data_IF_917999053219
#
_entry.id   IF_917999053219
#
_cell.length_a   1.000
_cell.length_b   1.000
_cell.length_c   1.000
_cell.angle_alpha   90.00
_cell.angle_beta   90.00
_cell.angle_gamma   90.00
#
_symmetry.space_group_name_H-M   'P 1'
#
loop_
_entity.id
_entity.type
_entity.pdbx_description
1 polymer ?
#
# COMPACT_ATOMS: atom_id res chain seq x y z
N UNK A 1 -0.59 -0.82 -5.45
CA UNK A 1 -1.26 -0.99 -4.58
C UNK A 1 -1.58 -2.35 -4.33
N UNK A 2 -1.38 -2.80 -3.09
CA UNK A 2 -1.27 -4.26 -2.21
C UNK A 2 -3.11 -4.24 -2.25
N UNK A 3 -3.36 -5.78 -2.54
CA UNK A 3 -4.66 -6.23 -1.64
C UNK A 3 -4.59 -7.16 -0.70
N UNK A 4 -5.23 -6.88 0.41
CA UNK A 4 -5.50 -7.93 1.82
C UNK A 4 -6.72 -8.30 1.83
N UNK A 5 -7.08 -10.08 1.84
CA UNK A 5 -8.28 -10.71 2.19
C UNK A 5 -8.09 -10.68 3.93
N UNK A 6 -7.05 -10.85 4.52
CA UNK A 6 -6.84 -11.12 5.91
C UNK A 6 -8.26 -10.38 6.68
N UNK A 7 -8.96 -11.33 7.47
CA UNK A 7 -9.99 -11.10 8.45
C UNK A 7 -9.39 -9.89 9.92
N UNK A 8 -8.39 -9.96 10.09
CA UNK A 8 -7.46 -9.49 11.29
C UNK A 8 -6.00 -8.86 11.13
N UNK A 9 -6.38 -7.50 9.87
CA UNK A 9 -5.20 -7.52 9.29
C UNK A 9 -4.88 -6.00 10.64
N UNK A 10 -3.50 -6.28 11.33
CA UNK A 10 -3.18 -5.08 12.60
C UNK A 10 -2.00 -4.41 12.00
N UNK A 11 -1.48 -3.14 12.68
CA UNK A 11 -0.73 -2.27 12.55
C UNK A 11 0.79 -2.94 12.27
N UNK A 12 0.86 -4.15 12.90
CA UNK A 12 2.16 -4.68 13.42
C UNK A 12 2.56 -5.24 12.03
N UNK A 13 1.41 -6.17 10.89
CA UNK A 13 1.56 -6.82 9.98
C UNK A 13 2.41 -6.36 8.79
N UNK A 14 2.06 -4.69 8.65
CA UNK A 14 2.47 -3.94 7.84
C UNK A 14 3.44 -3.49 7.57
N UNK A 15 4.48 -3.16 9.09
CA UNK A 15 5.33 -2.45 9.21
C UNK A 15 6.54 -3.41 8.25
N UNK A 16 7.82 -2.49 7.33
CA UNK A 16 8.31 -2.82 6.64
C UNK A 16 7.56 -3.23 5.36
N UNK A 17 6.89 -3.03 4.70
CA UNK A 17 6.01 -3.42 3.47
C UNK A 17 6.32 -2.33 2.56
N UNK A 18 7.04 -2.79 1.34
CA UNK A 18 7.29 -1.56 0.36
C UNK A 18 6.38 -1.16 -0.34
N UNK A 19 5.00 -1.68 -0.32
CA UNK A 19 3.29 -1.22 -0.92
C UNK A 19 3.31 0.15 -0.50
N UNK A 20 2.85 0.58 -1.11
CA UNK A 20 2.66 2.31 -1.46
C UNK A 20 1.23 2.85 -0.60
N UNK A 21 0.39 1.27 -0.58
CA UNK A 21 -0.83 1.10 0.44
C UNK A 21 -1.54 0.01 -0.03
N UNK A 22 -2.05 -0.54 1.01
CA UNK A 22 -2.24 -1.92 1.09
C UNK A 22 -3.97 -1.81 1.18
N UNK A 23 -5.16 -2.19 0.62
CA UNK A 23 -6.30 -2.33 0.74
C UNK A 23 -6.55 -3.05 1.34
N UNK A 24 -7.58 -2.62 2.59
CA UNK A 24 -8.39 -3.88 3.58
C UNK A 24 -10.05 -4.17 2.78
N UNK A 25 -10.10 -5.22 2.55
CA UNK A 25 -11.20 -5.77 2.19
C UNK A 25 -12.16 -6.26 3.01
N UNK A 26 -11.98 -6.14 4.01
CA UNK A 26 -12.81 -6.43 5.13
C UNK A 26 -13.29 -5.53 5.75
N UNK A 27 -12.70 -4.85 6.42
CA UNK A 27 -12.47 -3.49 6.52
C UNK A 27 -13.51 -2.49 6.03
N UNK A 28 -13.58 -2.79 4.81
CA UNK A 28 -14.26 -1.66 3.76
C UNK A 28 -15.88 -2.13 3.88
N UNK A 29 -16.64 -0.80 4.16
CA UNK A 29 -18.17 -1.03 4.50
C UNK A 29 -18.98 -0.11 3.39
N UNK A 30 -19.74 -1.25 2.81
CA UNK A 30 -20.26 -0.31 1.79
C UNK A 30 -21.62 -0.22 2.44
N UNK A 31 -22.40 1.24 2.29
CA UNK A 31 -23.78 1.40 2.40
C UNK A 31 -24.52 0.87 1.80
N UNK A 32 -25.61 0.48 2.65
CA UNK A 32 -26.93 -0.44 2.32
C UNK A 32 -27.61 -0.13 0.36
N UNK A 33 -27.47 0.86 0.63
CA UNK A 33 -27.76 1.53 -0.89
C UNK A 33 -27.37 1.33 -1.85
N UNK A 34 -25.44 0.82 -1.47
CA UNK A 34 -24.53 0.78 -2.64
C UNK A 34 -24.52 2.26 -3.03
N UNK A 35 -24.86 3.15 -2.50
CA UNK A 35 -24.55 4.42 -3.09
C UNK A 35 -22.70 5.23 -2.58
N UNK A 36 -22.85 4.79 -1.49
CA UNK A 36 -21.65 5.25 -0.80
C UNK A 36 -20.83 3.93 -0.27
N UNK A 37 -19.28 4.19 0.03
CA UNK A 37 -18.27 3.63 0.15
C UNK A 37 -17.35 4.47 1.05
N UNK A 38 -16.77 3.54 2.13
CA UNK A 38 -16.39 4.02 3.21
C UNK A 38 -14.75 2.68 3.14
N UNK A 39 -13.64 3.20 2.60
CA UNK A 39 -12.39 2.54 2.02
C UNK A 39 -11.31 2.37 3.10
N UNK A 40 -11.23 1.05 3.32
CA UNK A 40 -9.99 1.39 4.49
C UNK A 40 -8.58 0.93 4.18
N UNK A 41 -7.74 1.74 4.04
CA UNK A 41 -6.33 1.62 3.33
C UNK A 41 -5.27 1.80 4.52
N UNK A 42 -4.45 0.68 4.38
CA UNK A 42 -3.16 1.01 5.25
C UNK A 42 -2.00 1.25 5.05
N UNK A 43 -1.13 2.09 5.23
CA UNK A 43 0.25 2.18 4.19
C UNK A 43 1.21 2.47 5.63
N UNK A 44 2.82 1.75 5.37
CA UNK A 44 4.02 1.97 6.08
C UNK A 44 4.00 3.28 6.02
N UNK A 45 4.20 4.37 6.93
CA UNK A 45 4.35 5.70 6.76
C UNK A 45 5.86 5.91 6.63
N UNK A 46 7.10 4.80 6.78
CA UNK A 46 8.39 4.95 7.10
C UNK A 46 8.76 4.30 5.47
N UNK A 47 8.31 3.01 5.95
CA UNK A 47 9.23 2.38 4.89
C UNK A 47 8.71 2.27 3.58
N UNK A 48 7.33 2.13 3.35
CA UNK A 48 6.23 2.35 2.41
C UNK A 48 6.60 4.01 1.52
N UNK A 49 6.36 4.89 2.05
CA UNK A 49 7.18 6.46 1.47
C UNK A 49 8.14 6.57 1.36
N UNK A 50 9.27 6.21 2.10
CA UNK A 50 10.99 5.46 1.13
C UNK A 50 10.89 5.14 -0.16
N UNK A 51 10.17 4.05 0.24
CA UNK A 51 10.21 3.33 -1.02
C UNK A 51 9.48 4.08 -2.41
N UNK A 52 8.42 4.94 -2.39
CA UNK A 52 7.42 5.64 -3.27
C UNK A 52 8.82 6.82 -3.54
N UNK A 53 9.50 7.45 -2.24
CA UNK A 53 10.86 8.71 -3.08
C UNK A 53 11.83 8.32 -3.98
N UNK A 54 12.72 6.80 -3.52
CA UNK A 54 13.16 6.15 -4.57
C UNK A 54 12.74 5.72 -5.80
N UNK A 55 11.21 5.24 -5.95
CA UNK A 55 10.49 5.49 -6.86
C UNK A 55 10.77 6.19 -7.61
N UNK A 56 10.57 7.10 -7.29
CA UNK A 56 9.84 8.68 -8.17
C UNK A 56 12.08 9.04 -8.78
N UNK A 57 12.62 9.05 -7.38
CA UNK A 57 13.95 9.53 -8.24
C UNK A 57 14.10 8.45 -9.62
N UNK A 58 14.42 6.99 -9.08
CA UNK A 58 14.72 6.41 -10.30
C UNK A 58 13.84 6.92 -11.30
N UNK A 59 12.77 7.36 -11.56
CA UNK A 59 11.95 7.47 -12.37
C UNK A 59 12.43 8.73 -13.16
N UNK A 60 12.90 10.00 -12.28
CA UNK A 60 13.74 11.18 -13.35
C UNK A 60 14.55 10.86 -13.53
N UNK A 61 15.55 10.52 -12.72
CA UNK A 61 17.10 10.22 -13.36
C UNK A 61 17.06 9.19 -14.10
N UNK A 62 15.77 8.60 -14.54
CA UNK A 62 16.05 7.34 -16.24
C UNK A 62 16.88 6.38 -15.49
N UNK A 63 18.03 6.46 -14.15
CA UNK A 63 18.66 5.36 -13.99
C UNK A 63 18.31 4.12 -13.63
N UNK A 64 18.47 3.05 -14.69
CA UNK A 64 17.45 1.92 -14.52
C UNK A 64 19.10 0.70 -13.84
N UNK A 65 18.61 0.52 -12.34
CA UNK A 65 19.57 -0.54 -12.10
C UNK A 65 19.59 -1.98 -12.22
N UNK A 66 20.64 -2.27 -12.96
CA UNK A 66 20.85 -3.54 -13.74
C UNK A 66 20.53 -4.20 -12.18
N UNK A 67 19.75 -4.92 -11.74
CA UNK A 67 19.74 -5.93 -10.40
C UNK A 67 20.09 -7.04 -10.96
N UNK A 68 21.67 -7.48 -10.95
CA UNK A 68 21.91 -8.62 -10.67
C UNK A 68 21.40 -9.73 -9.73
N UNK A 69 20.65 -10.63 -10.07
CA UNK A 69 20.48 -11.73 -8.94
C UNK A 69 21.55 -12.87 -8.82
#
# INVERSE_FOLDING_TARGET
IKYSLNNELVSSDIVGSSAPSIYDSNATIVAKDGKNVVIYVWYDNEYGYSHQVIRLAKYISKVRRYTYY
#
